data_IF_471076894527
#
_entry.id   IF_471076894527
#
_cell.length_a   1.000
_cell.length_b   1.000
_cell.length_c   1.000
_cell.angle_alpha   90.00
_cell.angle_beta   90.00
_cell.angle_gamma   90.00
#
_symmetry.space_group_name_H-M   'P 1'
#
loop_
_entity.id
_entity.type
_entity.pdbx_description
1 polymer ?
#
# COMPACT_ATOMS: atom_id res chain seq x y z
N UNK A 1 -10.76 -16.37 0.27
CA UNK A 1 -9.48 -16.22 -0.09
C UNK A 1 -8.68 -17.18 -0.25
N UNK A 2 -7.95 -17.17 -1.60
CA UNK A 2 -7.56 -18.59 -2.11
C UNK A 2 -6.30 -19.13 -1.20
N UNK A 3 -6.63 -20.18 -0.81
CA UNK A 3 -5.21 -20.92 0.14
C UNK A 3 -4.07 -20.93 0.03
N UNK A 4 -3.34 -20.91 -1.90
CA UNK A 4 -2.46 -20.91 -2.02
C UNK A 4 -1.93 -19.21 -1.98
N UNK A 5 -2.68 -18.27 -2.09
CA UNK A 5 -1.59 -17.09 -1.89
C UNK A 5 -1.56 -16.92 -0.56
N UNK A 6 -2.25 -17.39 0.90
CA UNK A 6 -1.25 -17.17 2.40
C UNK A 6 -0.37 -17.83 2.22
N UNK A 7 0.13 -19.02 1.37
CA UNK A 7 1.17 -20.20 1.86
C UNK A 7 2.33 -19.17 0.79
N UNK A 8 2.35 -18.74 -0.32
CA UNK A 8 3.08 -17.83 -1.13
C UNK A 8 3.34 -16.86 -0.40
N UNK A 9 3.17 -15.92 0.08
CA UNK A 9 3.18 -14.84 0.88
C UNK A 9 4.53 -15.72 2.26
N UNK A 10 4.06 -16.93 2.81
CA UNK A 10 4.72 -17.41 4.09
C UNK A 10 5.90 -17.80 3.61
N UNK A 11 6.04 -18.03 2.40
CA UNK A 11 7.59 -19.15 1.85
C UNK A 11 8.47 -18.26 2.54
N UNK A 12 9.76 -18.81 2.79
CA UNK A 12 11.01 -17.47 3.41
C UNK A 12 11.94 -17.43 1.91
N UNK A 13 11.11 -18.48 0.59
CA UNK A 13 11.83 -17.92 -0.53
C UNK A 13 11.30 -16.47 -1.18
N UNK A 14 10.37 -15.74 -0.89
CA UNK A 14 10.01 -14.54 -1.19
C UNK A 14 10.60 -13.58 -0.10
N UNK A 15 11.22 -13.71 0.85
CA UNK A 15 11.80 -13.05 1.73
C UNK A 15 13.07 -12.22 1.37
N UNK A 16 13.64 -12.56 0.24
CA UNK A 16 14.49 -12.02 -0.46
C UNK A 16 14.28 -11.13 -1.54
N UNK A 17 13.20 -11.20 -1.60
CA UNK A 17 12.57 -10.10 -2.60
C UNK A 17 12.90 -8.61 -2.09
N UNK A 18 13.59 -7.55 -3.34
CA UNK A 18 13.73 -6.53 -2.72
C UNK A 18 12.31 -5.85 -2.30
N UNK A 19 11.41 -6.37 -3.00
CA UNK A 19 9.60 -4.97 -1.53
C UNK A 19 9.80 -5.79 -1.11
N UNK A 20 9.90 -7.06 -0.32
CA UNK A 20 9.76 -7.87 0.87
C UNK A 20 10.73 -7.06 2.03
N UNK A 21 12.09 -7.31 1.21
CA UNK A 21 13.24 -6.57 2.14
C UNK A 21 12.99 -4.64 2.55
N UNK A 22 12.61 -4.07 1.95
CA UNK A 22 11.70 -2.83 2.31
C UNK A 22 10.73 -2.93 3.07
N UNK A 23 9.52 -3.81 3.11
CA UNK A 23 8.60 -4.04 4.44
C UNK A 23 9.49 -4.34 5.45
N UNK A 24 10.64 -4.94 5.34
CA UNK A 24 10.85 -5.45 6.89
C UNK A 24 11.97 -4.64 7.55
N UNK A 25 12.27 -3.54 6.67
CA UNK A 25 13.08 -2.43 6.91
C UNK A 25 11.96 -1.23 7.95
N UNK A 26 10.96 -1.11 7.29
CA UNK A 26 9.76 -0.31 7.78
C UNK A 26 9.40 -1.05 8.90
N UNK A 27 9.10 -2.36 9.09
CA UNK A 27 8.51 -3.14 10.31
C UNK A 27 9.55 -3.10 11.37
N UNK A 28 11.46 -2.69 11.19
CA UNK A 28 12.05 -2.82 12.23
C UNK A 28 12.44 -1.39 12.62
N UNK A 29 11.79 -0.35 12.03
CA UNK A 29 11.73 0.92 12.20
C UNK A 29 11.74 1.25 13.89
N UNK A 30 12.42 2.17 14.12
CA UNK A 30 12.84 2.40 15.81
C UNK A 30 11.52 3.27 16.01
N UNK A 31 11.15 3.59 16.88
CA UNK A 31 10.54 3.93 17.38
C UNK A 31 10.91 5.01 18.85
N UNK A 32 10.82 6.69 18.30
CA UNK A 32 11.13 7.63 19.62
C UNK A 32 9.70 7.32 20.79
N UNK A 33 9.51 6.90 21.66
CA UNK A 33 8.76 6.78 22.63
C UNK A 33 7.61 8.50 23.18
N UNK A 34 8.62 9.86 22.53
CA UNK A 34 8.06 10.61 23.35
C UNK A 34 7.45 12.07 22.03
N UNK A 35 7.70 11.55 20.54
CA UNK A 35 7.71 12.33 19.96
C UNK A 35 5.95 12.25 19.14
N UNK A 36 5.29 11.36 19.23
CA UNK A 36 4.05 11.09 18.16
C UNK A 36 3.10 10.84 19.29
N UNK A 37 2.37 12.42 19.47
CA UNK A 37 1.34 12.71 20.59
C UNK A 37 0.24 12.26 19.18
N UNK A 38 0.23 12.05 18.66
CA UNK A 38 -0.56 12.13 17.53
C UNK A 38 -1.95 11.35 17.23
N UNK A 39 -0.89 10.13 17.53
CA UNK A 39 -1.97 9.16 17.96
C UNK A 39 -2.78 8.68 19.04
N UNK A 40 -2.64 9.13 19.81
CA UNK A 40 -3.25 9.44 20.90
C UNK A 40 -4.39 10.47 20.89
N UNK A 41 -3.89 11.40 19.89
CA UNK A 41 -5.63 12.41 19.72
C UNK A 41 -6.31 12.17 18.63
N UNK A 42 -6.32 10.79 18.35
CA UNK A 42 -6.75 10.18 17.39
C UNK A 42 -7.73 8.95 17.83
N UNK A 43 -7.65 8.85 19.42
CA UNK A 43 -8.22 7.65 19.95
C UNK A 43 -7.10 6.43 20.42
N UNK A 44 -6.05 6.20 19.55
CA UNK A 44 -4.86 5.12 19.25
C UNK A 44 -4.36 5.24 20.61
N UNK A 45 -4.72 4.57 21.76
CA UNK A 45 -4.27 5.08 23.29
C UNK A 45 -3.11 3.89 23.77
N UNK A 46 -3.68 2.32 23.10
CA UNK A 46 -2.17 1.46 23.29
C UNK A 46 -2.69 0.10 22.22
N UNK A 47 -1.62 -1.30 23.28
CA UNK A 47 -1.43 -2.25 22.26
C UNK A 47 -0.74 -2.10 20.88
N UNK A 48 -1.08 -2.94 19.73
CA UNK A 48 -0.80 -3.02 18.70
C UNK A 48 -0.87 -2.01 17.51
N UNK A 49 -2.03 -1.85 18.14
CA UNK A 49 -2.51 -0.43 16.58
C UNK A 49 -1.69 0.52 17.27
N UNK A 50 -1.18 1.46 18.39
CA UNK A 50 -0.52 2.76 19.12
C UNK A 50 0.66 2.22 18.49
N UNK A 51 1.84 1.11 18.73
CA UNK A 51 2.97 0.40 18.24
C UNK A 51 2.89 0.86 16.86
N UNK A 52 2.07 0.14 16.26
CA UNK A 52 1.59 0.26 14.93
C UNK A 52 2.10 2.00 14.19
N UNK A 53 0.90 2.58 14.72
CA UNK A 53 0.55 4.50 14.38
C UNK A 53 1.85 4.89 14.46
N UNK A 54 2.71 5.00 15.40
CA UNK A 54 3.79 5.43 16.21
C UNK A 54 5.03 4.87 15.73
N UNK A 55 5.00 3.67 14.70
CA UNK A 55 6.04 3.66 13.63
C UNK A 55 5.70 4.39 12.30
N UNK A 56 3.99 4.21 11.45
CA UNK A 56 3.86 4.67 10.66
C UNK A 56 4.43 6.46 11.03
N UNK A 57 3.84 6.76 11.56
CA UNK A 57 4.17 8.44 11.96
C UNK A 57 5.75 8.40 11.88
N UNK A 58 6.65 7.54 12.50
CA UNK A 58 8.12 8.00 12.52
C UNK A 58 8.89 7.56 11.24
N UNK A 59 8.22 6.92 10.43
CA UNK A 59 8.74 6.40 8.71
C UNK A 59 8.30 7.44 8.05
N UNK A 60 7.00 8.09 8.33
CA UNK A 60 6.30 9.38 7.64
C UNK A 60 7.07 10.71 7.48
N UNK A 61 7.62 10.77 8.70
CA UNK A 61 7.82 12.08 9.05
C UNK A 61 10.02 12.22 8.70
N UNK A 62 10.36 10.71 8.68
CA UNK A 62 11.64 10.28 7.98
C UNK A 62 11.61 10.77 6.30
N UNK A 63 10.94 9.99 5.57
CA UNK A 63 10.50 10.29 4.13
C UNK A 63 10.00 12.07 4.00
N UNK A 64 9.02 12.60 4.82
CA UNK A 64 9.37 14.02 4.92
C UNK A 64 10.40 14.58 4.69
N UNK A 65 11.29 14.39 5.27
CA UNK A 65 12.70 15.03 5.92
C UNK A 65 13.82 14.63 4.62
N UNK A 66 13.51 14.03 3.45
CA UNK A 66 14.41 13.40 2.67
C UNK A 66 14.54 14.30 1.58
N UNK A 67 15.38 15.25 1.61
CA UNK A 67 15.82 16.04 0.84
C UNK A 67 15.71 15.78 -1.21
N UNK A 68 16.19 14.16 -0.91
CA UNK A 68 16.47 13.58 -2.32
C UNK A 68 15.16 12.80 -3.00
N UNK A 69 14.79 13.79 -4.06
CA UNK A 69 13.20 13.73 -4.53
C UNK A 69 12.81 12.39 -5.41
N UNK A 70 13.78 11.60 -5.56
CA UNK A 70 13.82 10.34 -6.33
C UNK A 70 13.61 9.17 -5.38
N UNK A 71 14.55 8.87 -4.35
CA UNK A 71 14.63 8.11 -3.55
C UNK A 71 12.86 8.33 -2.69
N UNK A 72 12.94 9.48 -2.28
CA UNK A 72 11.22 9.82 -1.67
C UNK A 72 10.40 9.65 -2.35
N UNK A 73 10.09 9.70 -3.42
CA UNK A 73 9.31 9.06 -4.46
C UNK A 73 9.07 7.51 -4.14
N UNK A 74 10.34 7.08 -4.44
CA UNK A 74 10.22 5.66 -4.39
C UNK A 74 9.47 5.05 -2.87
N UNK A 75 10.06 5.55 -2.31
CA UNK A 75 9.91 4.85 -0.56
C UNK A 75 8.56 5.77 -0.51
N UNK A 76 8.29 6.10 -0.69
CA UNK A 76 6.70 7.18 -0.50
C UNK A 76 5.76 5.98 -0.98
N UNK A 77 5.80 5.50 -2.14
CA UNK A 77 5.08 4.63 -2.65
C UNK A 77 5.11 3.16 -1.91
N UNK A 78 5.94 2.58 -1.49
CA UNK A 78 6.29 1.76 -0.91
C UNK A 78 5.40 1.57 0.66
N UNK A 79 5.99 2.89 0.94
CA UNK A 79 4.80 3.32 2.44
C UNK A 79 3.57 3.25 2.68
N UNK A 80 2.65 3.63 1.37
CA UNK A 80 1.49 3.71 0.51
C UNK A 80 1.17 2.50 0.97
N UNK A 81 1.77 1.66 0.05
CA UNK A 81 1.48 0.11 -0.03
C UNK A 81 1.43 -0.77 1.76
N UNK A 82 2.83 -0.66 2.24
CA UNK A 82 3.01 -1.23 3.51
C UNK A 82 2.20 -0.78 4.43
N UNK A 83 1.35 0.65 4.58
CA UNK A 83 0.60 1.33 5.97
C UNK A 83 -0.71 0.70 5.24
N UNK A 84 -1.36 0.87 3.80
CA UNK A 84 -2.64 0.37 3.83
C UNK A 84 -2.94 -1.27 3.40
N UNK A 85 -1.66 -1.58 3.59
CA UNK A 85 -2.02 -3.81 3.55
C UNK A 85 -1.64 -4.07 5.13
N UNK A 86 -1.27 -3.31 5.94
CA UNK A 86 -1.05 -3.36 7.44
C UNK A 86 -2.47 -3.13 8.21
N UNK A 87 -2.53 -2.38 7.81
CA UNK A 87 -4.61 -1.71 7.97
C UNK A 87 -5.22 -3.03 7.89
N UNK A 88 -4.89 -3.17 6.31
CA UNK A 88 -6.35 -3.96 5.79
C UNK A 88 -6.12 -4.86 6.64
N UNK A 89 -4.62 -6.02 6.94
CA UNK A 89 -4.97 -7.20 7.39
C UNK A 89 -4.97 -7.07 8.61
N UNK A 90 -4.71 -5.91 9.96
CA UNK A 90 -4.09 -6.17 10.91
C UNK A 90 -5.94 -5.30 12.16
N UNK A 91 -5.79 -4.35 11.41
CA UNK A 91 -6.79 -3.45 11.45
C UNK A 91 -8.53 -3.28 11.36
N UNK A 92 -8.85 -4.10 10.35
CA UNK A 92 -10.02 -4.36 9.51
C UNK A 92 -10.53 -5.90 10.29
N UNK A 93 -12.18 -5.65 9.58
CA UNK A 93 -13.01 -6.83 9.83
C UNK A 93 -12.95 -7.77 8.46
N UNK A 94 -12.11 -8.51 8.77
CA UNK A 94 -11.54 -9.90 7.56
C UNK A 94 -11.48 -8.98 6.41
N UNK A 95 -10.53 -8.16 6.34
CA UNK A 95 -10.16 -7.62 5.08
C UNK A 95 -11.77 -6.84 4.33
N UNK A 96 -13.31 -7.13 4.52
CA UNK A 96 -14.24 -6.76 3.69
C UNK A 96 -14.30 -5.33 3.67
N UNK A 97 -14.31 -4.59 4.95
CA UNK A 97 -14.77 -3.07 5.09
C UNK A 97 -13.66 -2.18 6.08
N UNK A 98 -12.24 -2.50 5.77
CA UNK A 98 -10.94 -1.80 6.88
C UNK A 98 -11.49 0.21 6.66
N UNK A 99 -12.15 0.04 5.74
CA UNK A 99 -12.20 1.63 5.15
C UNK A 99 -13.99 2.29 6.02
N UNK A 100 -14.66 1.25 6.74
CA UNK A 100 -16.17 0.96 7.50
C UNK A 100 -15.27 0.86 8.70
N UNK A 101 -14.20 0.77 9.61
CA UNK A 101 -13.80 0.89 10.50
C UNK A 101 -13.08 1.85 11.38
N UNK A 102 -13.60 2.20 12.78
CA UNK A 102 -13.35 3.37 13.68
C UNK A 102 -11.86 3.71 13.38
N UNK A 103 -11.24 2.18 14.54
CA UNK A 103 -9.33 2.13 14.48
C UNK A 103 -9.06 2.40 13.25
N UNK A 104 -9.14 1.80 12.16
CA UNK A 104 -8.86 2.21 10.79
C UNK A 104 -8.84 3.55 10.53
N UNK A 105 -9.71 3.98 10.41
CA UNK A 105 -10.40 5.37 9.52
C UNK A 105 -9.14 6.42 10.88
N UNK A 106 -9.25 6.07 12.37
CA UNK A 106 -7.94 6.76 12.91
C UNK A 106 -6.57 6.40 12.18
N UNK A 107 -6.43 5.74 11.78
CA UNK A 107 -4.88 5.25 11.58
C UNK A 107 -4.45 6.12 10.44
N UNK A 108 -6.06 6.15 9.13
CA UNK A 108 -5.39 7.02 8.23
C UNK A 108 -5.31 8.21 8.35
N UNK A 109 -6.69 9.30 9.09
CA UNK A 109 -6.76 10.31 9.97
C UNK A 109 -5.18 10.71 10.51
N UNK A 110 -4.39 10.04 10.88
CA UNK A 110 -2.86 10.41 11.61
C UNK A 110 -2.10 10.75 10.57
N UNK A 111 -1.90 9.93 9.37
CA UNK A 111 -1.24 9.71 8.50
C UNK A 111 -1.62 10.79 7.89
N UNK A 112 -3.35 11.10 7.54
CA UNK A 112 -3.12 12.24 6.62
C UNK A 112 -2.71 13.63 7.25
N UNK A 113 -2.82 13.97 8.68
CA UNK A 113 -2.68 15.11 9.69
C UNK A 113 -0.79 15.05 9.33
N UNK A 114 -0.29 13.43 9.16
CA UNK A 114 0.94 14.35 9.57
C UNK A 114 1.73 14.44 7.92
N UNK A 115 0.84 14.27 6.86
CA UNK A 115 0.93 14.84 5.26
C UNK A 115 0.54 16.21 5.85
N UNK A 116 -0.37 16.84 6.55
CA UNK A 116 -1.10 18.11 6.01
C UNK A 116 -0.27 18.86 6.74
N UNK A 117 0.67 18.71 7.46
CA UNK A 117 1.86 19.57 7.94
C UNK A 117 2.90 19.73 7.53
N UNK A 118 2.79 19.23 6.28
CA UNK A 118 3.90 19.68 4.88
C UNK A 118 2.94 20.59 4.01
N UNK A 119 2.15 21.60 4.44
CA UNK A 119 1.96 22.80 4.29
C UNK A 119 2.34 23.19 2.51
N UNK A 120 3.81 23.71 3.10
CA UNK A 120 4.80 24.30 2.16
C UNK A 120 5.47 23.46 1.22
N UNK A 121 5.49 22.29 1.23
CA UNK A 121 6.01 21.00 0.70
C UNK A 121 4.94 20.24 0.19
N UNK A 122 4.26 20.37 -0.87
CA UNK A 122 3.24 19.51 -1.36
C UNK A 122 3.70 18.41 -1.80
N UNK A 123 4.45 18.12 -2.16
CA UNK A 123 5.65 17.05 -3.39
C UNK A 123 6.24 15.67 -2.05
N UNK A 124 6.22 16.28 -0.93
CA UNK A 124 6.85 15.23 0.02
C UNK A 124 6.23 14.38 0.76
N UNK A 125 4.39 14.72 0.17
CA UNK A 125 3.08 13.85 0.94
C UNK A 125 2.75 12.63 0.35
N UNK A 126 2.80 11.71 1.10
CA UNK A 126 2.29 10.06 1.15
C UNK A 126 1.44 9.65 1.26
N UNK A 127 0.39 10.01 0.34
CA UNK A 127 -1.28 9.70 1.29
C UNK A 127 -1.41 8.18 0.78
N UNK A 128 -2.11 7.37 1.70
CA UNK A 128 -2.02 6.02 1.69
C UNK A 128 -3.36 5.60 1.52
N UNK A 129 -4.07 4.99 0.18
CA UNK A 129 -5.32 4.57 -0.12
C UNK A 129 -6.32 3.24 0.75
N UNK A 130 -7.22 4.01 0.83
CA UNK A 130 -8.57 3.44 1.72
C UNK A 130 -9.16 2.83 0.65
N UNK A 131 -9.06 2.40 -0.33
CA UNK A 131 -9.88 1.47 -1.08
C UNK A 131 -9.79 -0.01 -0.61
N UNK A 132 -10.24 -0.73 0.18
CA UNK A 132 -10.16 -2.10 0.30
C UNK A 132 -10.51 -3.08 -0.73
N UNK A 133 -11.05 -2.68 -1.80
CA UNK A 133 -11.33 -3.42 -2.73
C UNK A 133 -9.75 -3.76 -3.77
N UNK A 134 -9.00 -2.28 -3.88
CA UNK A 134 -7.86 -2.17 -4.56
C UNK A 134 -6.54 -2.15 -3.70
N UNK A 135 -6.02 -1.94 -2.72
CA UNK A 135 -5.42 -2.13 -1.83
C UNK A 135 -4.17 -3.42 -2.18
N UNK A 136 -5.27 -4.58 -1.92
CA UNK A 136 -3.89 -6.35 -1.77
C UNK A 136 -3.35 -6.59 -3.51
N UNK A 137 -4.53 -5.95 -4.49
CA UNK A 137 -3.98 -5.82 -5.93
C UNK A 137 -3.22 -4.91 -6.01
N UNK A 138 -3.47 -3.44 -6.08
CA UNK A 138 -2.70 -2.51 -6.27
C UNK A 138 -1.38 -2.96 -5.45
N UNK A 139 -1.18 -3.34 -4.11
CA UNK A 139 0.33 -3.86 -3.83
C UNK A 139 1.11 -5.21 -4.30
N UNK A 140 0.08 -6.70 -4.59
CA UNK A 140 0.58 -7.41 -5.43
C UNK A 140 0.83 -7.16 -6.76
N UNK A 141 0.57 -6.13 -7.86
CA UNK A 141 0.97 -5.31 -8.76
C UNK A 141 1.95 -4.87 -8.67
N UNK A 142 2.15 -3.96 -8.05
CA UNK A 142 3.67 -3.08 -7.18
C UNK A 142 4.83 -3.91 -7.17
N UNK A 143 4.61 -4.75 -5.89
CA UNK A 143 5.82 -5.33 -5.64
C UNK A 143 5.77 -6.70 -6.61
N UNK A 144 4.98 -7.08 -7.89
CA UNK A 144 5.71 -7.90 -9.31
C UNK A 144 6.76 -7.06 -9.64
N UNK A 145 6.13 -5.50 -9.81
CA UNK A 145 7.30 -5.24 -10.68
C UNK A 145 8.78 -4.34 -10.01
N UNK A 146 8.23 -4.42 -9.22
CA UNK A 146 10.05 -4.27 -8.18
C UNK A 146 10.61 -5.50 -7.76
N UNK A 147 9.81 -6.74 -7.93
CA UNK A 147 10.61 -7.98 -8.04
C UNK A 147 11.41 -8.21 -9.11
N UNK A 148 10.48 -8.14 -10.33
CA UNK A 148 10.46 -8.36 -11.50
C UNK A 148 11.66 -9.24 -12.49
N UNK A 149 12.93 -8.77 -12.26
CA UNK A 149 14.39 -9.06 -12.37
C UNK A 149 14.38 -10.01 -11.46
N UNK A 150 14.03 -10.11 -10.17
CA UNK A 150 14.34 -11.23 -9.11
C UNK A 150 13.65 -12.49 -9.70
N UNK A 151 12.62 -12.63 -10.51
CA UNK A 151 11.92 -13.85 -11.02
C UNK A 151 12.31 -14.49 -11.84
N UNK A 152 13.58 -15.34 -11.43
CA UNK A 152 14.04 -16.19 -12.65
C UNK A 152 14.99 -17.85 -11.92
N UNK A 153 14.88 -18.73 -12.57
CA UNK A 153 15.42 -19.65 -12.11
C UNK A 153 16.64 -20.01 -12.14
N UNK A 154 17.82 -18.79 -12.42
CA UNK A 154 18.99 -19.11 -11.95
C UNK A 154 19.99 -19.96 -11.68
N UNK A 155 19.14 -19.88 -10.24
CA UNK A 155 19.93 -21.09 -9.28
C UNK A 155 19.42 -22.54 -9.13
N UNK A 156 17.91 -23.08 -10.35
CA UNK A 156 18.06 -24.67 -10.59
C UNK A 156 17.29 -24.88 -9.54
N UNK A 157 16.81 -24.31 -8.45
CA UNK A 157 15.83 -24.88 -7.62
C UNK A 157 14.70 -25.03 -8.00
N UNK A 158 14.61 -26.09 -8.38
CA UNK A 158 12.51 -26.33 -9.15
C UNK A 158 11.40 -25.48 -7.88
N UNK A 159 11.08 -26.20 -6.65
CA UNK A 159 10.38 -25.59 -6.05
C UNK A 159 10.39 -24.02 -5.75
N UNK A 160 11.63 -23.66 -6.14
CA UNK A 160 11.05 -22.16 -5.71
C UNK A 160 10.99 -21.52 -7.35
N UNK A 161 11.75 -22.25 -8.27
CA UNK A 161 11.15 -21.99 -9.67
C UNK A 161 9.61 -22.08 -10.03
N UNK A 162 8.62 -23.25 -9.52
CA UNK A 162 7.11 -23.53 -9.59
C UNK A 162 6.54 -22.82 -8.64
N UNK A 163 7.13 -21.95 -7.20
CA UNK A 163 6.49 -21.02 -6.79
C UNK A 163 6.35 -19.67 -7.83
N UNK A 164 7.58 -19.53 -8.28
CA UNK A 164 7.77 -18.37 -9.03
C UNK A 164 6.39 -18.50 -10.47
N UNK A 165 6.80 -19.53 -11.02
CA UNK A 165 5.47 -19.17 -12.26
C UNK A 165 4.37 -19.08 -11.47
N UNK A 166 3.83 -20.34 -10.13
CA UNK A 166 2.31 -19.47 -9.88
C UNK A 166 2.08 -18.47 -9.32
N UNK A 167 3.20 -17.58 -8.64
CA UNK A 167 2.80 -16.60 -8.26
C UNK A 167 3.38 -15.37 -9.47
N UNK A 168 3.74 -15.40 -10.56
CA UNK A 168 3.11 -14.82 -11.90
C UNK A 168 1.82 -14.98 -12.97
N UNK A 169 1.32 -16.58 -12.56
CA UNK A 169 0.37 -16.84 -13.12
C UNK A 169 -0.98 -15.92 -12.63
N UNK A 170 -0.64 -16.05 -10.78
CA UNK A 170 -1.34 -14.85 -10.32
C UNK A 170 -1.50 -13.42 -10.74
N UNK A 171 -0.75 -12.67 -10.98
CA UNK A 171 -0.24 -11.37 -11.48
C UNK A 171 -0.84 -11.37 -12.78
N UNK A 172 -0.74 -12.33 -13.60
CA UNK A 172 -0.93 -12.46 -14.72
C UNK A 172 -2.47 -11.82 -15.09
N UNK A 173 -3.67 -12.35 -14.28
CA UNK A 173 -4.84 -12.41 -13.67
C UNK A 173 -5.36 -11.23 -13.77
N UNK A 174 -4.31 -10.73 -12.18
CA UNK A 174 -4.90 -9.16 -12.21
C UNK A 174 -4.33 -8.17 -12.84
N UNK A 175 -3.18 -8.00 -13.53
CA UNK A 175 -2.90 -7.70 -14.38
C UNK A 175 -3.65 -6.92 -15.55
N UNK A 176 -3.78 -8.29 -16.48
CA UNK A 176 -4.76 -8.30 -17.42
C UNK A 176 -6.21 -7.42 -16.84
N UNK A 177 -6.86 -8.13 -16.03
CA UNK A 177 -8.03 -6.87 -15.19
C UNK A 177 -7.59 -5.36 -14.83
N UNK A 178 -6.36 -5.36 -14.29
CA UNK A 178 -6.09 -3.50 -14.24
C UNK A 178 -6.12 -2.99 -15.72
N UNK A 179 -4.61 -3.59 -16.63
CA UNK A 179 -5.09 -3.14 -18.36
C UNK A 179 -6.25 -2.87 -18.74
N UNK A 180 -6.77 -3.93 -18.72
CA UNK A 180 -8.27 -3.68 -19.58
C UNK A 180 -9.42 -3.16 -19.33
N UNK A 181 -10.01 -3.71 -17.72
CA UNK A 181 -10.96 -3.41 -17.29
C UNK A 181 -10.72 -2.27 -16.56
N UNK A 182 -9.54 -1.55 -16.16
CA UNK A 182 -9.54 -0.41 -15.20
C UNK A 182 -8.83 0.40 -15.94
N UNK A 183 -8.67 0.05 -17.28
CA UNK A 183 -7.85 1.12 -18.11
C UNK A 183 -6.48 1.72 -17.65
N UNK A 184 -5.68 1.32 -17.10
CA UNK A 184 -4.48 1.78 -16.92
C UNK A 184 -3.54 1.99 -17.18
N UNK A 185 -3.95 1.71 -18.98
CA UNK A 185 -2.69 1.54 -19.87
C UNK A 185 -3.24 2.45 -21.17
N UNK A 186 -2.86 3.66 -21.16
CA UNK A 186 -3.89 4.73 -22.63
C UNK A 186 -3.13 3.47 -24.05
N UNK A 187 -4.33 3.31 -24.88
CA UNK A 187 -4.34 2.63 -25.66
C UNK A 187 -3.20 2.94 -26.97
N UNK A 188 -2.84 4.63 -26.98
CA UNK A 188 -2.19 5.25 -27.95
C UNK A 188 -0.75 4.95 -27.66
N UNK A 189 0.09 5.15 -26.92
CA UNK A 189 1.16 5.51 -26.11
C UNK A 189 2.17 4.66 -24.96
N UNK A 190 1.19 3.45 -24.56
CA UNK A 190 2.15 2.79 -23.45
C UNK A 190 2.10 3.43 -21.88
N UNK A 191 1.39 4.88 -21.90
CA UNK A 191 1.31 5.49 -20.91
C UNK A 191 0.59 5.19 -19.87
N UNK A 192 0.48 5.37 -18.58
CA UNK A 192 -0.40 4.58 -17.32
C UNK A 192 -0.91 5.56 -16.90
N UNK A 193 -2.22 5.22 -16.82
CA UNK A 193 -3.20 6.17 -16.46
C UNK A 193 -2.50 6.60 -14.97
N UNK A 194 -3.53 8.41 -14.47
CA UNK A 194 -2.97 8.87 -13.53
C UNK A 194 -2.96 7.81 -12.25
N UNK A 195 -4.07 7.40 -12.02
CA UNK A 195 -4.61 6.46 -11.04
C UNK A 195 -3.74 5.48 -11.15
N UNK A 196 -3.31 4.94 -11.84
CA UNK A 196 -2.68 3.59 -12.17
C UNK A 196 -1.03 3.98 -11.47
N UNK A 197 -0.41 4.83 -12.08
CA UNK A 197 1.02 5.04 -11.88
C UNK A 197 1.66 4.75 -10.61
N UNK A 198 0.94 4.46 -9.33
CA UNK A 198 1.79 3.98 -8.39
C UNK A 198 1.51 2.92 -7.97
N UNK A 199 1.57 1.92 -9.41
CA UNK A 199 1.82 0.00 -8.63
C UNK A 199 1.12 -0.28 -10.57
N UNK A 200 0.93 0.77 -11.08
CA UNK A 200 1.12 0.02 -12.46
C UNK A 200 2.49 0.46 -13.67
N UNK A 201 2.76 -0.80 -14.63
CA UNK A 201 3.64 -0.76 -15.57
C UNK A 201 3.15 -1.00 -16.86
N UNK A 202 2.98 -0.26 -18.17
CA UNK A 202 2.26 -0.48 -19.35
C UNK A 202 3.07 -0.81 -20.56
N UNK A 203 4.53 -0.52 -19.87
CA UNK A 203 5.67 -1.33 -20.94
C UNK A 203 5.68 -3.08 -20.99
N UNK A 204 5.46 -3.50 -22.23
CA UNK A 204 4.87 -4.95 -23.19
C UNK A 204 6.38 -5.54 -22.11
N UNK A 205 7.55 -5.17 -21.74
CA UNK A 205 8.56 -6.28 -21.69
C UNK A 205 8.32 -6.40 -20.06
N UNK A 206 7.62 -5.68 -19.17
CA UNK A 206 6.95 -5.78 -17.82
C UNK A 206 5.61 -6.88 -17.94
N UNK A 207 5.12 -7.74 -19.20
CA UNK A 207 4.40 -8.31 -19.26
C UNK A 207 3.90 -9.86 -18.43
N UNK A 208 3.23 -9.94 -17.70
CA UNK A 208 3.24 -11.53 -16.87
C UNK A 208 3.29 -12.51 -18.14
N UNK A 209 2.70 -12.58 -19.13
CA UNK A 209 2.55 -13.26 -20.06
C UNK A 209 3.95 -13.90 -20.36
N UNK A 210 4.79 -12.96 -20.90
CA UNK A 210 5.92 -13.22 -21.45
C UNK A 210 6.41 -13.78 -20.20
N UNK A 211 6.68 -13.79 -19.13
CA UNK A 211 7.69 -14.04 -17.83
C UNK A 211 6.98 -15.76 -17.29
N UNK A 212 5.73 -15.29 -18.08
CA UNK A 212 5.20 -17.19 -17.40
C UNK A 212 5.74 -18.14 -18.73
N UNK A 213 5.88 -17.48 -19.72
CA UNK A 213 6.36 -18.31 -21.13
C UNK A 213 7.70 -18.85 -20.58
N UNK A 214 8.36 -17.90 -20.38
CA UNK A 214 10.20 -17.57 -19.86
C UNK A 214 10.16 -18.67 -18.90
N UNK A 215 9.57 -18.60 -17.48
CA UNK A 215 9.82 -19.39 -16.62
C UNK A 215 9.30 -20.83 -16.75
N UNK A 216 8.08 -20.97 -17.71
CA UNK A 216 8.09 -22.43 -18.06
C UNK A 216 8.99 -22.92 -19.24
N UNK A 217 9.98 -22.46 -19.72
CA UNK A 217 11.04 -23.30 -20.85
C UNK A 217 12.08 -23.09 -20.08
N UNK A 218 12.54 -22.24 -18.84
CA UNK A 218 13.56 -22.47 -18.00
C UNK A 218 13.18 -24.23 -16.54
N UNK A 219 11.81 -23.94 -16.56
CA UNK A 219 11.16 -25.21 -15.97
C UNK A 219 11.41 -26.06 -16.64
N UNK A 220 11.19 -26.48 -17.53
CA UNK A 220 11.65 -27.70 -18.64
C UNK A 220 12.72 -27.91 -18.37
N UNK A 221 13.84 -27.08 -19.05
CA UNK A 221 15.48 -27.24 -19.15
C UNK A 221 15.75 -27.85 -18.18
N UNK A 222 15.31 -26.99 -16.74
CA UNK A 222 15.32 -27.75 -15.34
C UNK A 222 15.22 -29.34 -15.55
N UNK A 223 13.78 -29.52 -15.55
CA UNK A 223 13.32 -30.93 -15.73
C UNK A 223 14.21 -31.61 -16.88
N UNK A 224 14.52 -31.75 -18.13
CA UNK A 224 15.17 -32.43 -19.14
C UNK A 224 16.84 -33.05 -18.44
N UNK A 225 17.20 -31.41 -17.62
CA UNK A 225 18.23 -31.85 -16.76
C UNK A 225 18.73 -33.09 -16.03
N UNK A 226 17.35 -33.20 -15.44
CA UNK A 226 17.84 -34.45 -14.33
C UNK A 226 17.81 -36.03 -14.89
N UNK A 227 17.71 -36.17 -16.39
CA UNK A 227 18.24 -37.50 -16.65
C UNK A 227 19.59 -37.44 -17.37
N UNK A 228 20.66 -36.30 -17.55
CA UNK A 228 21.88 -36.33 -17.65
C UNK A 228 23.04 -35.51 -17.26
N UNK A 229 24.22 -35.72 -16.59
CA UNK A 229 24.61 -34.60 -15.58
C UNK A 229 25.31 -33.56 -16.22
N UNK A 230 25.98 -32.92 -15.13
CA UNK A 230 26.64 -31.31 -15.35
C UNK A 230 26.38 -30.13 -16.46
N UNK A 231 26.03 -30.43 -17.55
CA UNK A 231 26.11 -29.39 -18.68
C UNK A 231 24.72 -28.68 -17.96
N UNK A 232 24.38 -28.02 -17.43
CA UNK A 232 22.78 -27.34 -17.17
C UNK A 232 23.14 -26.31 -16.28
N UNK A 233 23.96 -25.90 -16.04
CA UNK A 233 24.06 -23.80 -15.60
C UNK A 233 24.16 -23.46 -16.49
N UNK A 234 24.73 -24.21 -17.69
CA UNK A 234 25.09 -22.92 -18.62
C UNK A 234 24.32 -22.68 -19.92
N UNK A 235 23.61 -23.67 -20.42
CA UNK A 235 22.22 -23.63 -21.16
C UNK A 235 21.13 -22.75 -20.36
N UNK A 236 20.65 -23.07 -19.21
CA UNK A 236 19.53 -22.51 -18.70
C UNK A 236 20.21 -20.95 -18.33
N UNK A 237 21.46 -20.52 -18.10
CA UNK A 237 22.21 -18.92 -17.52
C UNK A 237 22.26 -18.29 -19.11
N UNK A 238 22.67 -18.79 -20.14
CA UNK A 238 22.77 -18.40 -21.75
C UNK A 238 21.26 -18.25 -22.03
N UNK A 239 19.89 -19.42 -21.62
CA UNK A 239 18.62 -19.14 -21.95
C UNK A 239 18.55 -17.62 -21.37
N UNK A 240 18.51 -17.77 -20.48
CA UNK A 240 18.48 -16.00 -19.24
C UNK A 240 18.95 -15.36 -19.94
N UNK A 241 20.04 -15.61 -20.18
CA UNK A 241 20.66 -13.61 -20.12
C UNK A 241 20.08 -13.24 -22.03
N UNK A 242 19.78 -14.28 -22.64
CA UNK A 242 19.37 -13.86 -24.45
C UNK A 242 17.63 -13.51 -24.12
N UNK A 243 16.94 -13.81 -23.22
CA UNK A 243 15.44 -13.35 -22.86
C UNK A 243 16.31 -11.78 -22.08
N UNK A 244 17.02 -11.59 -21.22
CA UNK A 244 17.53 -9.92 -20.73
C UNK A 244 17.50 -9.54 -21.51
N UNK A 245 17.96 -9.71 -23.04
CA UNK A 245 18.37 -8.88 -23.88
C UNK A 245 17.37 -8.62 -25.01
N UNK A 246 16.94 -9.40 -25.11
CA UNK A 246 15.08 -8.74 -26.08
C UNK A 246 14.53 -7.99 -25.26
N UNK A 247 14.48 -7.75 -24.40
CA UNK A 247 14.16 -6.40 -24.14
C UNK A 247 14.82 -5.21 -23.47
N UNK A 248 16.29 -5.55 -23.71
CA UNK A 248 16.99 -4.44 -23.16
C UNK A 248 17.02 -3.44 -24.68
N UNK A 249 16.34 -2.27 -24.35
CA UNK A 249 16.17 -0.96 -25.26
C UNK A 249 17.61 0.00 -25.06
N UNK A 250 19.06 -0.15 -26.12
CA UNK A 250 20.10 0.65 -25.56
C UNK A 250 20.29 1.95 -24.83
N UNK A 251 18.70 2.98 -25.04
CA UNK A 251 18.08 4.05 -24.28
C UNK A 251 17.77 3.93 -23.26
N UNK A 252 17.05 2.72 -22.53
CA UNK A 252 16.11 2.19 -21.51
C UNK A 252 16.80 1.95 -20.02
N UNK A 253 18.03 3.05 -19.63
CA UNK A 253 18.79 2.82 -18.40
C UNK A 253 18.04 2.37 -16.67
N UNK A 254 16.87 2.03 -16.92
CA UNK A 254 16.23 2.86 -15.88
C UNK A 254 15.13 1.17 -16.05
N UNK A 255 15.29 0.06 -14.55
CA UNK A 255 14.79 -0.74 -13.99
C UNK A 255 13.44 -0.09 -13.90
N UNK A 256 12.89 -0.90 -12.84
CA UNK A 256 11.16 -0.35 -12.19
C UNK A 256 12.02 0.44 -11.52
N UNK A 257 12.51 1.61 -11.52
CA UNK A 257 13.04 2.74 -10.19
C UNK A 257 12.54 3.73 -9.78
N UNK A 258 11.08 4.02 -10.37
CA UNK A 258 10.42 4.94 -9.99
C UNK A 258 8.79 4.66 -10.30
N UNK A 259 8.03 4.74 -9.11
CA UNK A 259 6.11 4.98 -9.18
C UNK A 259 6.58 6.35 -8.29
N UNK A 260 5.14 6.85 -8.81
CA UNK A 260 4.88 7.67 -8.55
C UNK A 260 3.78 7.88 -7.61
N UNK A 261 3.74 8.81 -6.12
CA UNK A 261 3.09 8.61 -4.95
C UNK A 261 1.48 8.71 -5.24
N UNK A 262 0.28 8.16 -5.11
CA UNK A 262 -0.55 8.71 -5.16
C UNK A 262 -0.79 10.61 -4.67
N UNK A 263 -1.43 10.97 -5.47
CA UNK A 263 -1.94 12.71 -5.11
C UNK A 263 -3.10 12.53 -4.48
N UNK A 264 -3.68 13.13 -3.19
CA UNK A 264 -4.72 13.55 -2.70
C UNK A 264 -5.34 14.30 -3.56
N UNK A 265 -5.20 15.66 -4.43
CA UNK A 265 -5.88 16.19 -5.34
C UNK A 265 -7.12 15.39 -5.83
N UNK A 266 -7.22 14.15 -5.55
CA UNK A 266 -8.24 12.94 -6.09
C UNK A 266 -9.08 12.65 -4.93
N UNK A 267 -8.61 12.79 -3.37
CA UNK A 267 -9.01 12.81 -2.02
C UNK A 267 -9.77 13.64 -1.61
N UNK A 268 -10.37 14.48 -2.34
CA UNK A 268 -11.07 15.17 -1.47
C UNK A 268 -11.09 15.78 0.05
N UNK A 269 -10.22 17.53 -0.35
CA UNK A 269 -9.90 17.99 0.18
C UNK A 269 -11.18 18.74 1.88
N UNK A 270 -12.06 18.24 0.91
CA UNK A 270 -13.59 18.48 1.36
C UNK A 270 -13.66 17.70 2.88
N UNK A 271 -14.07 16.30 2.56
CA UNK A 271 -14.06 15.14 3.29
C UNK A 271 -13.29 15.49 4.64
N UNK A 272 -11.89 15.97 4.28
CA UNK A 272 -10.70 15.75 5.88
C UNK A 272 -11.30 17.04 6.65
N UNK A 273 -11.87 18.11 5.83
CA UNK A 273 -12.07 19.90 6.55
C UNK A 273 -13.86 19.28 7.14
N UNK A 274 -14.96 18.75 6.51
CA UNK A 274 -15.94 18.67 6.67
C UNK A 274 -16.35 17.59 7.88
N UNK A 275 -15.30 16.55 8.05
CA UNK A 275 -14.79 15.70 9.08
C UNK A 275 -14.73 16.29 10.55
N UNK A 276 -13.45 17.36 10.57
CA UNK A 276 -13.08 17.98 12.15
C UNK A 276 -14.39 19.31 12.05
N UNK A 277 -15.14 19.64 11.02
CA UNK A 277 -16.25 20.73 11.50
C UNK A 277 -17.37 19.88 12.11
N UNK A 278 -17.71 18.69 11.73
CA UNK A 278 -18.89 17.95 12.00
C UNK A 278 -18.93 17.31 13.70
N UNK A 279 -17.49 17.08 13.39
CA UNK A 279 -17.62 16.62 15.00
C UNK A 279 -17.57 17.83 16.07
N UNK A 280 -16.99 19.01 15.93
CA UNK A 280 -17.16 20.05 16.65
C UNK A 280 -18.60 20.61 16.66
N UNK A 281 -18.95 20.59 15.66
CA UNK A 281 -20.59 20.97 15.38
C UNK A 281 -21.61 19.89 16.13
N UNK A 282 -21.52 18.64 16.24
CA UNK A 282 -22.04 17.68 16.84
C UNK A 282 -21.79 18.00 18.61
N UNK A 283 -20.56 18.16 18.80
CA UNK A 283 -20.33 18.74 20.51
C UNK A 283 -21.05 19.92 20.27
N UNK A 284 -20.92 21.09 19.80
CA UNK A 284 -21.59 22.22 19.90
C UNK A 284 -22.89 22.23 20.03
N UNK A 285 -24.06 21.40 19.23
CA UNK A 285 -25.32 21.03 19.28
C UNK A 285 -26.05 20.09 20.61
N UNK A 286 -24.59 19.23 20.88
CA UNK A 286 -24.87 18.72 22.01
C UNK A 286 -25.01 19.52 23.79
N UNK A 287 -24.05 20.55 23.78
CA UNK A 287 -23.63 21.38 25.00
C UNK A 287 -25.08 22.49 24.93
N UNK A 288 -25.62 22.99 24.03
CA UNK A 288 -27.07 23.80 23.17
C UNK A 288 -27.84 23.32 23.62
N UNK A 289 -28.10 21.95 23.16
CA UNK A 289 -29.44 21.30 23.37
C UNK A 289 -28.82 21.07 25.48
N UNK A 290 -28.04 20.99 26.20
CA UNK A 290 -28.11 20.18 27.83
C UNK A 290 -27.71 21.71 28.51
N UNK A 291 -27.55 22.89 27.81
CA UNK A 291 -27.95 24.42 28.46
C UNK A 291 -29.17 24.47 28.47
N UNK A 292 -29.75 24.30 27.15
CA UNK A 292 -31.29 24.65 27.32
C UNK A 292 -32.21 23.81 28.27
N UNK A 293 -31.93 22.62 27.84
CA UNK A 293 -33.07 22.03 29.22
C UNK A 293 -32.92 22.37 30.39
N UNK A 294 -31.40 22.77 31.18
CA UNK A 294 -31.02 23.04 32.10
C UNK A 294 -31.54 24.69 32.36
N UNK A 295 -31.60 25.42 31.50
CA UNK A 295 -32.60 26.77 31.30
C UNK A 295 -33.94 26.92 31.55
N UNK A 296 -34.51 25.14 30.64
CA UNK A 296 -36.27 25.41 30.61
C UNK A 296 -36.08 25.10 32.21
N UNK A 297 -35.71 23.67 33.11
CA UNK A 297 -35.81 23.14 34.11
C UNK A 297 -35.75 24.54 35.00
N UNK A 298 -34.91 25.28 35.19
CA UNK A 298 -34.97 26.77 35.83
C UNK A 298 -35.99 26.89 35.81
N UNK A 299 -36.16 27.39 35.03
CA UNK A 299 -37.57 28.45 34.50
C UNK A 299 -39.09 28.13 35.21
N UNK A 300 -39.08 26.44 34.52
CA UNK A 300 -40.30 26.03 35.10
C UNK A 300 -40.55 25.63 36.66
N UNK A 301 -38.99 25.87 37.58
CA UNK A 301 -39.44 25.30 38.96
C UNK A 301 -39.69 26.85 39.39
N UNK A 302 -38.97 28.13 38.68
CA UNK A 302 -39.08 29.41 39.11
C UNK A 302 -41.37 29.88 39.31
N UNK A 303 -41.54 29.35 37.93
CA UNK A 303 -42.76 29.22 37.50
C UNK A 303 -43.82 28.42 38.54
N UNK A 304 -43.49 27.04 38.58
CA UNK A 304 -43.99 26.46 39.79
C UNK A 304 -43.97 26.76 40.90
N UNK A 305 -43.01 27.45 41.36
CA UNK A 305 -43.53 28.15 42.63
C UNK A 305 -43.77 29.51 42.84
N UNK A 306 -44.05 30.02 41.84
CA UNK A 306 -44.93 31.23 41.60
C UNK A 306 -46.35 30.77 41.54
N UNK A 307 -46.45 29.99 41.13
CA UNK A 307 -48.24 28.81 40.95
C UNK A 307 -48.61 28.79 42.59
N UNK A 308 -48.00 28.34 43.19
CA UNK A 308 -48.14 27.69 44.36
C UNK A 308 -47.73 27.96 45.42
N UNK A 309 -47.55 29.88 45.35
CA UNK A 309 -47.92 30.86 46.46
C UNK A 309 -49.28 31.84 46.21
N UNK A 310 -49.68 31.55 45.26
CA UNK A 310 -51.33 32.16 45.25
C UNK A 310 -52.37 31.35 45.68
#
# INVERSE_FOLDING_TARGET
MNRILQNIRKDKKLQDFPAYKKYDEFNRTYVIPRENNICKEQGIEDGEAKAFCERAVTILKKLHSNHDSQSRKDDCVYFQHWFSDQVRRKFSNKDKYFSNYELSNNLFDVINSVNYDQKDHTDRRCYASRNAGSVKVEKDLHDYFRNFNHINCKDGDREKCRMYYNYVNYINDIYKQRKENNLCCYLVDETVERECTHYFNCKDKYNPKHLLESLKNQIEIIERGNTYGSYQNEELSQYIAKEETKYQNPYSSVEVTSFAPQDFNILNERLLRTRKIHNGLILGVMIGVFLGLLFYIKVSKITYKYMNCS
#
